data_IF_014421472935
#
_entry.id   IF_014421472935
#
_cell.length_a   1.000
_cell.length_b   1.000
_cell.length_c   1.000
_cell.angle_alpha   90.00
_cell.angle_beta   90.00
_cell.angle_gamma   90.00
#
_symmetry.space_group_name_H-M   'P 1'
#
loop_
_entity.id
_entity.type
_entity.pdbx_description
1 polymer ?
#
# COMPACT_ATOMS: atom_id res chain seq x y z
N UNK A 1 20.53 34.69 48.00
CA UNK A 1 21.44 34.42 46.52
C UNK A 1 21.73 32.79 46.28
N UNK A 2 20.91 32.07 46.47
CA UNK A 2 21.41 30.76 45.98
C UNK A 2 20.85 30.58 45.10
N UNK A 3 21.12 30.32 43.38
CA UNK A 3 20.89 29.57 42.10
C UNK A 3 21.26 28.73 42.11
N UNK A 4 19.85 28.16 42.12
CA UNK A 4 20.40 26.23 42.11
C UNK A 4 19.74 25.86 40.28
N UNK A 5 20.50 25.16 39.62
CA UNK A 5 20.39 24.72 38.37
C UNK A 5 19.94 24.33 37.91
N UNK A 6 19.09 24.66 36.38
CA UNK A 6 18.37 24.07 35.69
C UNK A 6 18.77 22.56 35.23
N UNK A 7 17.96 21.44 35.25
CA UNK A 7 18.22 20.18 35.31
C UNK A 7 18.08 20.24 33.51
N UNK A 8 19.58 19.98 33.14
CA UNK A 8 20.00 19.61 31.91
C UNK A 8 19.05 18.64 31.05
N UNK A 9 18.07 18.55 30.63
CA UNK A 9 17.28 17.16 30.48
C UNK A 9 18.72 16.21 29.33
N UNK A 10 18.23 14.86 30.01
CA UNK A 10 19.34 13.89 29.11
C UNK A 10 18.84 13.87 27.34
N UNK A 11 19.77 14.51 26.66
CA UNK A 11 19.56 13.52 25.05
C UNK A 11 19.85 12.87 25.04
N UNK A 12 19.31 12.42 24.22
CA UNK A 12 18.61 11.07 24.30
C UNK A 12 16.94 9.81 24.60
N UNK A 13 15.95 11.01 24.68
CA UNK A 13 14.73 10.38 24.77
C UNK A 13 14.59 9.95 23.28
N UNK A 14 15.05 8.74 23.13
CA UNK A 14 14.53 7.41 22.00
C UNK A 14 13.08 7.88 21.90
N UNK A 15 12.75 8.45 21.38
CA UNK A 15 10.99 8.66 20.16
C UNK A 15 10.52 7.33 20.18
N UNK A 16 9.95 7.16 20.89
CA UNK A 16 8.74 5.74 20.82
C UNK A 16 8.08 5.62 19.44
N UNK A 17 8.91 5.45 18.39
CA UNK A 17 8.23 5.41 17.07
C UNK A 17 7.37 4.09 17.08
N UNK A 18 6.25 4.58 17.11
CA UNK A 18 4.98 2.95 17.39
C UNK A 18 4.64 2.50 16.02
N UNK A 19 5.20 2.21 15.55
CA UNK A 19 5.10 1.71 14.01
C UNK A 19 5.91 0.99 13.60
N UNK A 20 7.27 0.13 14.52
CA UNK A 20 8.47 -0.53 13.51
C UNK A 20 8.14 -1.61 14.34
N UNK A 21 7.28 -2.28 15.13
CA UNK A 21 7.29 -3.32 16.42
C UNK A 21 7.59 -4.62 15.58
N UNK A 22 7.60 -4.89 14.34
CA UNK A 22 7.83 -6.61 13.74
C UNK A 22 8.85 -6.16 12.61
N UNK A 23 10.04 -7.07 13.18
CA UNK A 23 10.98 -7.01 12.15
C UNK A 23 10.32 -7.60 10.59
N UNK A 24 10.02 -7.26 9.68
CA UNK A 24 9.62 -8.50 8.34
C UNK A 24 11.11 -9.27 8.45
N UNK A 25 10.68 -10.76 7.89
CA UNK A 25 11.21 -11.46 8.39
C UNK A 25 12.68 -11.65 7.60
N UNK A 26 13.61 -11.66 7.67
CA UNK A 26 14.61 -11.71 6.61
C UNK A 26 14.67 -12.17 5.41
N UNK A 27 14.17 -13.82 5.14
CA UNK A 27 14.07 -14.58 4.50
C UNK A 27 12.77 -14.70 3.59
N UNK A 28 12.65 -13.23 3.61
CA UNK A 28 11.47 -12.91 2.59
C UNK A 28 11.92 -12.67 1.20
N UNK A 29 11.65 -13.16 0.33
CA UNK A 29 11.86 -12.53 -1.03
C UNK A 29 11.66 -10.67 -0.88
N UNK A 30 12.97 -10.14 -1.66
CA UNK A 30 13.21 -8.71 -1.37
C UNK A 30 11.56 -8.02 -1.95
N UNK A 31 11.07 -8.39 -3.37
CA UNK A 31 9.62 -7.86 -3.27
C UNK A 31 8.44 -7.87 -2.56
N UNK A 32 8.56 -8.76 -1.77
CA UNK A 32 7.57 -9.27 -0.54
C UNK A 32 8.05 -7.99 -0.04
N UNK A 33 9.73 -7.95 1.01
CA UNK A 33 9.58 -7.23 2.09
C UNK A 33 9.03 -5.87 1.62
N UNK A 34 9.28 -5.25 0.43
CA UNK A 34 9.75 -3.60 0.09
C UNK A 34 8.00 -3.21 0.01
N UNK A 35 6.86 -4.11 -0.70
CA UNK A 35 5.60 -3.81 -0.87
C UNK A 35 5.17 -4.01 0.90
N UNK A 36 5.39 -5.05 1.82
CA UNK A 36 5.03 -5.39 3.08
C UNK A 36 5.26 -3.88 3.87
N UNK A 37 6.73 -3.13 3.77
CA UNK A 37 7.52 -2.22 3.93
C UNK A 37 6.38 -0.83 3.43
N UNK A 38 5.61 -0.72 2.86
CA UNK A 38 5.87 0.47 1.64
C UNK A 38 4.26 0.39 2.31
N UNK A 39 3.40 -0.92 2.37
CA UNK A 39 2.32 -1.03 3.32
C UNK A 39 1.89 -0.51 4.47
N UNK A 40 2.93 -0.93 5.57
CA UNK A 40 3.08 -0.72 6.75
C UNK A 40 3.14 1.31 7.07
N UNK A 41 4.33 1.60 6.17
CA UNK A 41 4.41 2.92 6.58
C UNK A 41 3.96 3.84 5.56
N UNK A 42 2.86 3.58 5.00
CA UNK A 42 2.23 4.25 4.47
C UNK A 42 2.16 5.16 2.92
N UNK A 43 3.59 4.63 3.36
CA UNK A 43 4.25 5.22 1.40
C UNK A 43 4.44 4.24 -0.05
N UNK A 44 2.82 3.90 0.42
CA UNK A 44 2.54 2.54 -0.99
C UNK A 44 2.56 3.11 -2.08
N UNK A 45 2.67 4.09 -2.30
CA UNK A 45 2.48 5.08 -3.72
C UNK A 45 0.91 4.01 -4.68
N UNK A 46 0.23 3.90 -4.05
CA UNK A 46 -0.86 4.07 -4.77
C UNK A 46 -2.07 4.45 -5.06
N UNK A 47 -2.85 4.85 -5.40
CA UNK A 47 -3.29 6.27 -6.37
C UNK A 47 -3.69 7.21 -5.32
N UNK A 48 -4.63 6.74 -3.79
CA UNK A 48 -4.30 7.36 -2.93
C UNK A 48 -3.49 8.68 -2.75
N UNK A 49 -2.44 7.77 -2.29
CA UNK A 49 -0.83 8.42 -2.05
C UNK A 49 -0.55 9.08 -2.70
N UNK A 50 -0.13 9.00 -3.93
CA UNK A 50 0.36 9.89 -5.32
C UNK A 50 -0.92 11.31 -5.34
N UNK A 51 -2.49 10.72 -5.20
CA UNK A 51 -3.35 12.10 -5.62
C UNK A 51 -2.79 13.11 -3.73
N UNK A 52 -2.56 12.60 -3.18
CA UNK A 52 -2.19 13.62 -1.96
C UNK A 52 -1.06 14.37 -2.37
N UNK A 53 -0.09 13.58 -2.73
CA UNK A 53 1.16 14.31 -3.36
C UNK A 53 0.99 15.24 -4.40
N UNK A 54 -0.04 14.96 -5.32
CA UNK A 54 -0.15 15.80 -6.19
C UNK A 54 0.33 15.22 -7.32
N UNK A 55 0.68 13.85 -7.30
CA UNK A 55 1.34 13.47 -8.84
C UNK A 55 0.52 12.82 -9.50
N UNK A 56 -0.88 12.25 -8.63
CA UNK A 56 -2.06 11.75 -9.78
C UNK A 56 -3.45 12.67 -9.94
N UNK A 57 -4.17 12.51 -10.67
CA UNK A 57 -5.19 13.56 -10.69
C UNK A 57 -6.54 13.30 -9.73
N UNK A 58 -6.66 11.92 -9.60
CA UNK A 58 -7.21 11.21 -8.41
C UNK A 58 -6.73 10.44 -7.64
N UNK A 59 -7.69 9.87 -6.62
CA UNK A 59 -7.47 8.98 -5.67
C UNK A 59 -8.15 7.85 -5.75
N UNK A 60 -8.83 7.38 -7.03
CA UNK A 60 -9.76 6.60 -7.57
C UNK A 60 -9.37 5.04 -8.22
N UNK A 61 -9.74 3.90 -7.35
CA UNK A 61 -8.83 3.05 -8.33
C UNK A 61 -8.96 3.33 -9.33
N UNK A 62 -7.41 3.00 -10.02
CA UNK A 62 -7.52 2.61 -11.61
C UNK A 62 -7.70 1.48 -12.07
N UNK A 63 -7.49 0.59 -11.25
CA UNK A 63 -7.75 -0.54 -11.59
C UNK A 63 -9.20 -1.20 -11.95
N UNK A 64 -10.06 -0.84 -10.89
CA UNK A 64 -11.47 -1.10 -10.81
C UNK A 64 -12.25 -0.05 -11.16
N UNK A 65 -11.90 0.61 -11.26
CA UNK A 65 -11.92 2.74 -11.19
C UNK A 65 -13.54 2.70 -10.60
N UNK A 66 -13.41 2.56 -9.41
CA UNK A 66 -13.87 2.43 -8.34
C UNK A 66 -13.38 2.43 -6.25
N UNK A 67 -14.04 3.34 -6.14
CA UNK A 67 -13.47 3.62 -4.27
C UNK A 67 -12.26 4.21 -4.85
N UNK A 68 -11.40 4.61 -3.40
CA UNK A 68 -10.15 5.06 -3.05
C UNK A 68 -9.28 3.96 -3.24
N UNK A 69 -7.99 4.01 -3.58
CA UNK A 69 -7.08 2.97 -4.15
C UNK A 69 -5.75 3.47 -2.70
N UNK A 70 -6.31 2.55 -1.71
CA UNK A 70 -5.62 2.56 -0.17
C UNK A 70 -5.22 0.92 -0.12
N UNK A 71 -3.94 0.66 1.13
CA UNK A 71 -4.11 -0.72 1.46
C UNK A 71 -5.32 -1.52 1.65
N UNK A 72 -6.33 -0.97 2.28
CA UNK A 72 -7.46 -1.88 2.60
C UNK A 72 -8.33 -2.30 1.05
N UNK A 73 -8.79 -0.71 0.48
CA UNK A 73 -9.03 -1.31 -1.18
C UNK A 73 -8.89 -2.58 -1.81
N UNK A 74 -7.53 -2.19 -1.72
CA UNK A 74 -6.54 -3.31 -2.15
C UNK A 74 -6.83 -4.97 -1.97
N UNK A 75 -7.16 -4.93 -1.30
CA UNK A 75 -7.71 -6.16 0.07
C UNK A 75 -9.21 -7.02 -0.48
N UNK A 76 -9.90 -5.81 -1.28
CA UNK A 76 -11.74 -6.29 -1.49
C UNK A 76 -11.49 -5.70 -2.96
N UNK A 77 -10.53 -5.19 -3.78
CA UNK A 77 -10.31 -4.73 -5.03
C UNK A 77 -11.48 -5.90 -6.01
N UNK A 78 -12.18 -5.95 -6.91
CA UNK A 78 -12.86 -7.04 -7.16
C UNK A 78 -11.68 -7.15 -8.69
N UNK A 79 -10.73 -6.33 -9.43
CA UNK A 79 -10.18 -6.40 -10.74
C UNK A 79 -8.80 -6.73 -10.25
N UNK A 80 -8.67 -7.32 -8.67
CA UNK A 80 -7.42 -8.19 -8.67
C UNK A 80 -7.38 -9.84 -8.59
N UNK A 81 -6.57 -10.30 -8.78
CA UNK A 81 -6.75 -11.40 -8.78
C UNK A 81 -6.51 -12.42 -7.14
N UNK A 82 -7.32 -12.08 -6.29
CA UNK A 82 -7.52 -12.80 -4.92
C UNK A 82 -7.38 -14.48 -5.11
N UNK A 83 -7.47 -15.13 -5.93
CA UNK A 83 -7.13 -17.03 -5.99
C UNK A 83 -6.10 -17.23 -5.62
N UNK A 84 -4.80 -16.38 -5.88
CA UNK A 84 -3.71 -16.82 -5.33
C UNK A 84 -3.23 -17.62 -3.78
N UNK A 85 -3.51 -18.81 -3.52
CA UNK A 85 -3.24 -19.59 -2.42
C UNK A 85 -1.74 -19.19 -1.82
N UNK A 86 -1.67 -17.96 -1.54
CA UNK A 86 -0.43 -17.51 -0.64
C UNK A 86 -0.64 -18.22 0.83
N UNK A 87 0.78 -19.14 0.96
CA UNK A 87 0.88 -19.96 2.17
C UNK A 87 0.84 -18.88 3.32
N UNK A 88 1.02 -17.05 2.96
CA UNK A 88 0.61 -16.65 4.13
C UNK A 88 0.27 -15.12 3.82
N UNK A 89 -0.53 -14.48 4.91
CA UNK A 89 -1.25 -13.20 4.23
C UNK A 89 -0.42 -11.93 3.59
N UNK A 90 1.26 -11.94 3.95
CA UNK A 90 2.15 -11.52 3.64
C UNK A 90 1.91 -11.43 2.31
N UNK A 91 2.67 -12.40 1.87
CA UNK A 91 2.85 -12.95 0.41
C UNK A 91 1.76 -12.60 -0.48
N UNK A 92 0.23 -12.82 0.43
CA UNK A 92 -0.74 -12.30 -0.68
C UNK A 92 -1.08 -10.84 -0.63
N UNK A 93 -0.85 -10.04 0.20
CA UNK A 93 -0.54 -8.84 -0.09
C UNK A 93 0.22 -7.92 -0.95
N UNK A 94 1.59 -8.64 -0.86
CA UNK A 94 2.47 -8.03 -1.66
C UNK A 94 2.36 -8.55 -2.87
N UNK A 95 1.00 -9.84 -3.69
CA UNK A 95 1.02 -10.06 -4.74
C UNK A 95 0.02 -8.78 -4.65
N UNK A 96 -1.16 -8.75 -4.35
CA UNK A 96 -2.51 -7.70 -4.78
C UNK A 96 -1.00 -6.21 -4.75
N UNK A 97 -0.39 -5.75 -4.03
CA UNK A 97 0.12 -4.70 -4.41
C UNK A 97 0.65 -4.86 -5.54
N UNK A 98 1.89 -5.43 -6.04
CA UNK A 98 2.49 -5.30 -7.02
C UNK A 98 1.83 -5.52 -8.79
N UNK A 99 0.96 -6.61 -8.19
CA UNK A 99 -0.49 -6.72 -9.26
C UNK A 99 -1.11 -5.23 -9.89
N UNK A 100 -1.65 -4.65 -8.50
CA UNK A 100 -2.08 -3.18 -8.48
C UNK A 100 -1.07 -2.15 -9.20
N UNK A 101 -0.13 -2.23 -8.72
CA UNK A 101 1.20 -0.82 -9.29
C UNK A 101 1.47 -1.73 -10.98
N UNK A 102 1.34 -2.66 -11.28
CA UNK A 102 1.69 -3.38 -12.76
C UNK A 102 0.51 -2.82 -13.56
N UNK A 103 -0.46 -2.94 -13.39
CA UNK A 103 -2.09 -2.26 -14.04
C UNK A 103 -1.96 -0.94 -13.89
N UNK A 104 -1.52 -0.08 -12.97
CA UNK A 104 -1.58 1.37 -12.67
C UNK A 104 -0.53 2.02 -13.71
N UNK A 105 0.98 0.99 -13.96
CA UNK A 105 1.60 1.67 -14.58
C UNK A 105 1.54 1.25 -16.34
N UNK A 106 0.40 -0.22 -16.84
CA UNK A 106 -0.15 -0.13 -17.53
C UNK A 106 -0.48 1.11 -18.65
N UNK A 107 -1.53 1.34 -17.39
CA UNK A 107 -2.48 2.18 -17.81
C UNK A 107 -2.59 3.79 -17.10
N UNK A 108 -1.21 3.98 -17.38
CA UNK A 108 -1.42 5.67 -17.53
C UNK A 108 -2.59 6.69 -18.16
N UNK A 109 -3.57 7.45 -17.49
CA UNK A 109 -4.50 7.76 -17.73
C UNK A 109 -4.44 7.78 -19.42
N UNK A 110 -5.83 7.53 -19.79
CA UNK A 110 -6.51 7.80 -21.37
C UNK A 110 -7.38 6.72 -21.53
N UNK A 111 -7.43 5.36 -21.13
CA UNK A 111 -8.26 4.20 -21.93
C UNK A 111 -8.85 3.91 -20.74
N UNK A 112 -10.54 4.48 -20.42
CA UNK A 112 -11.13 3.46 -19.81
C UNK A 112 -11.87 2.67 -20.39
N UNK A 113 -10.92 1.67 -19.60
CA UNK A 113 -11.74 0.17 -19.65
C UNK A 113 -12.93 -0.27 -18.95
N UNK A 114 -13.84 0.07 -19.65
CA UNK A 114 -15.28 -0.92 -19.79
C UNK A 114 -15.32 -1.98 -20.64
N UNK A 115 -14.69 -2.86 -20.08
CA UNK A 115 -14.64 -3.87 -20.80
C UNK A 115 -15.06 -5.70 -20.01
N UNK A 116 -16.73 -5.75 -19.90
CA UNK A 116 -17.23 -6.97 -19.78
C UNK A 116 -16.54 -8.21 -19.50
N UNK A 117 -16.20 -8.26 -18.25
CA UNK A 117 -16.15 -9.92 -18.29
C UNK A 117 -17.33 -10.81 -19.09
N UNK A 118 -17.48 -10.77 -20.39
CA UNK A 118 -18.55 -11.49 -21.00
C UNK A 118 -18.33 -12.80 -20.23
N UNK A 119 -19.31 -13.12 -19.18
CA UNK A 119 -19.51 -14.40 -18.48
C UNK A 119 -20.95 -14.59 -18.65
N UNK A 120 -21.73 -14.57 -19.47
CA UNK A 120 -23.10 -14.43 -19.19
C UNK A 120 -23.75 -15.31 -20.56
N UNK A 121 -23.22 -16.94 -20.11
CA UNK A 121 -23.79 -17.57 -21.21
C UNK A 121 -25.84 -18.03 -20.57
N UNK A 122 -26.14 -17.16 -21.68
CA UNK A 122 -27.86 -17.49 -21.57
C UNK A 122 -28.19 -18.80 -22.70
N UNK A 123 -28.15 -19.46 -21.56
CA UNK A 123 -28.91 -20.69 -22.79
C UNK A 123 -30.42 -20.68 -21.71
#
# INVERSE_FOLDING_TARGET
MELSAASEAPFGQELEEPRFQRPLDSNLPRAVSVAAFRMKTGHDYLAAHLHCSNVQPSAECQVCGYGIMNAEHLMTCSALDHSKNCQNNILKEAHLYWSARHLMAQHPKGERWLRRRSGSKIE
#
